data_IF_071269672220
#
_entry.id   IF_071269672220
#
_cell.length_a   1.000
_cell.length_b   1.000
_cell.length_c   1.000
_cell.angle_alpha   90.00
_cell.angle_beta   90.00
_cell.angle_gamma   90.00
#
_symmetry.space_group_name_H-M   'P 1'
#
loop_
_entity.id
_entity.type
_entity.pdbx_description
1 polymer ?
#
# COMPACT_ATOMS: atom_id res chain seq x y z
N UNK A 1 13.30 12.33 -3.42
CA UNK A 1 11.95 11.81 -3.49
C UNK A 1 12.04 10.73 -3.69
N UNK A 2 12.06 9.76 -2.57
CA UNK A 2 11.80 8.19 -2.56
C UNK A 2 10.26 7.68 -2.73
N UNK A 3 9.66 7.50 -3.83
CA UNK A 3 8.43 7.00 -3.55
C UNK A 3 8.50 5.81 -3.58
N UNK A 4 7.29 5.08 -1.96
CA UNK A 4 6.98 4.04 -2.22
C UNK A 4 6.96 2.34 -3.18
N UNK A 5 7.63 1.51 -3.16
CA UNK A 5 7.40 0.53 -3.88
C UNK A 5 5.96 -0.03 -3.91
N UNK A 6 5.19 -0.44 -5.19
CA UNK A 6 3.96 -1.33 -4.79
C UNK A 6 4.13 -2.68 -3.90
N UNK A 7 5.26 -3.10 -3.36
CA UNK A 7 5.75 -3.90 -2.67
C UNK A 7 5.74 -3.88 -1.32
N UNK A 8 5.76 -1.79 -0.50
CA UNK A 8 5.67 -1.25 0.53
C UNK A 8 4.11 -1.47 0.68
N UNK A 9 3.16 -1.11 -0.07
CA UNK A 9 1.72 -1.42 -0.09
C UNK A 9 0.98 -3.33 -0.10
N UNK A 10 1.57 -3.60 -0.94
CA UNK A 10 1.34 -5.47 -1.00
C UNK A 10 1.48 -5.96 0.71
N UNK A 11 2.92 -5.67 1.18
CA UNK A 11 3.03 -5.78 2.68
C UNK A 11 1.99 -5.49 3.64
N UNK A 12 1.59 -3.98 3.75
CA UNK A 12 0.69 -3.63 4.79
C UNK A 12 -0.70 -4.42 4.77
N UNK A 13 -0.80 -4.63 3.02
CA UNK A 13 -1.97 -5.54 2.86
C UNK A 13 -2.04 -6.49 3.39
N UNK A 14 -1.05 -7.59 3.56
CA UNK A 14 -0.88 -9.14 3.55
C UNK A 14 -0.57 -9.24 5.37
N UNK A 15 -0.32 -7.86 5.90
CA UNK A 15 -0.29 -8.11 7.40
C UNK A 15 -1.46 -7.91 8.19
N UNK A 16 -2.54 -7.04 7.06
CA UNK A 16 -4.00 -6.73 7.68
C UNK A 16 -4.78 -8.27 7.68
N UNK A 17 -4.53 -9.02 6.41
CA UNK A 17 -5.03 -10.01 6.05
C UNK A 17 -4.21 -11.16 6.94
N UNK A 18 -3.54 -11.24 7.27
CA UNK A 18 -3.26 -12.09 8.22
C UNK A 18 -3.02 -11.65 10.05
N UNK A 19 -3.88 -10.22 9.98
CA UNK A 19 -4.33 -10.13 11.55
C UNK A 19 -3.08 -9.60 12.44
N UNK A 20 -2.19 -9.30 11.90
CA UNK A 20 -0.98 -8.89 12.71
C UNK A 20 -0.75 -7.63 12.96
N UNK A 21 -2.01 -6.77 13.66
CA UNK A 21 -2.23 -5.85 13.92
C UNK A 21 -1.27 -5.10 14.66
N UNK A 22 -0.57 -5.65 15.69
CA UNK A 22 0.87 -5.19 16.49
C UNK A 22 2.01 -5.14 15.78
N UNK A 23 1.67 -5.81 14.65
CA UNK A 23 3.53 -5.65 13.68
C UNK A 23 3.00 -4.59 12.69
N UNK A 24 1.58 -4.18 12.48
CA UNK A 24 0.86 -3.52 11.78
C UNK A 24 1.13 -2.45 11.69
N UNK A 25 1.36 -2.05 12.99
CA UNK A 25 1.72 -0.64 13.70
C UNK A 25 2.93 -0.05 13.84
N UNK A 26 4.25 -1.11 13.72
CA UNK A 26 5.29 -0.76 13.65
C UNK A 26 6.11 -0.25 13.08
N UNK A 27 5.35 -1.38 11.68
CA UNK A 27 5.75 -1.01 10.33
C UNK A 27 5.47 -0.10 9.60
N UNK A 28 4.01 0.18 9.71
CA UNK A 28 3.18 1.40 9.05
C UNK A 28 3.77 2.87 10.17
N UNK A 29 4.68 2.80 11.08
CA UNK A 29 5.43 4.21 11.61
C UNK A 29 6.69 4.15 11.21
N UNK A 30 7.22 2.64 10.74
CA UNK A 30 8.53 2.85 9.66
C UNK A 30 8.73 3.13 8.26
N UNK A 31 7.23 2.49 7.89
CA UNK A 31 7.46 3.27 6.62
C UNK A 31 6.90 4.67 6.44
N UNK A 32 6.07 5.38 7.54
CA UNK A 32 5.94 6.66 7.41
C UNK A 32 7.39 7.92 7.71
N UNK A 33 8.42 6.91 9.01
CA UNK A 33 8.97 7.57 8.92
C UNK A 33 10.16 7.54 7.67
N UNK A 34 10.64 5.91 7.25
CA UNK A 34 10.97 6.19 5.72
C UNK A 34 10.72 7.09 4.15
N UNK A 35 9.28 6.99 4.29
CA UNK A 35 8.58 7.08 2.78
C UNK A 35 7.89 8.77 3.32
N UNK A 36 8.57 9.69 4.15
CA UNK A 36 7.78 10.80 4.86
C UNK A 36 7.68 12.07 3.69
N UNK A 37 8.48 11.70 2.05
CA UNK A 37 7.94 12.86 1.27
C UNK A 37 6.43 11.74 0.44
N UNK A 38 5.78 10.45 0.86
CA UNK A 38 5.11 10.12 0.29
C UNK A 38 3.71 10.20 0.91
N UNK A 39 3.10 11.67 0.35
CA UNK A 39 1.73 11.70 1.09
C UNK A 39 0.47 10.54 1.27
N UNK A 40 0.60 9.53 -0.30
CA UNK A 40 0.35 8.93 -0.42
C UNK A 40 -0.22 7.69 0.36
N UNK A 41 1.24 7.16 0.59
CA UNK A 41 1.52 6.26 1.97
C UNK A 41 1.53 6.71 3.32
N UNK A 42 2.17 7.60 3.48
CA UNK A 42 1.19 8.54 4.66
C UNK A 42 -0.03 8.75 5.23
N UNK A 43 -0.70 8.65 4.12
CA UNK A 43 -2.40 8.78 4.55
C UNK A 43 -2.84 7.23 4.67
N UNK A 44 -2.05 6.29 4.21
CA UNK A 44 -2.63 4.81 4.08
C UNK A 44 -2.29 4.90 5.79
N UNK A 45 -0.96 5.01 5.81
CA UNK A 45 -0.46 4.70 7.47
C UNK A 45 -1.33 5.24 8.88
N UNK A 46 -1.79 6.92 8.78
CA UNK A 46 -2.04 7.35 9.11
C UNK A 46 -3.82 6.38 9.61
N UNK A 47 -4.54 6.20 8.79
CA UNK A 47 -5.62 5.56 8.31
C UNK A 47 -5.70 4.27 8.88
N UNK A 48 -4.54 3.27 8.93
CA UNK A 48 -4.17 2.15 9.87
C UNK A 48 -4.34 2.05 11.17
N UNK A 49 -3.66 3.55 11.67
CA UNK A 49 -2.81 3.48 12.94
C UNK A 49 -4.11 3.60 13.71
N UNK A 50 -5.26 4.91 12.91
CA UNK A 50 -6.25 5.07 13.10
C UNK A 50 -7.27 3.94 13.40
N UNK A 51 -7.46 3.11 12.57
CA UNK A 51 -8.44 2.18 12.59
C UNK A 51 -8.04 0.89 13.65
N UNK A 52 -6.44 0.86 13.58
CA UNK A 52 -6.00 0.16 14.72
C UNK A 52 -6.73 0.94 16.27
N UNK A 53 -6.87 1.98 16.63
CA UNK A 53 -7.32 2.67 17.58
C UNK A 53 -8.22 2.24 17.69
N UNK A 54 -9.49 2.69 16.92
CA UNK A 54 -10.67 2.28 17.23
C UNK A 54 -11.19 0.73 17.30
N UNK A 55 -10.40 -0.55 16.74
CA UNK A 55 -10.66 -1.40 16.83
C UNK A 55 -12.20 -1.71 15.43
N UNK A 56 -12.48 -0.70 14.25
CA UNK A 56 -13.37 -0.62 13.20
C UNK A 56 -12.82 -1.70 12.57
N UNK A 57 -13.37 -2.91 12.30
CA UNK A 57 -12.97 -4.06 11.28
C UNK A 57 -13.65 -3.20 10.00
N UNK A 58 -14.58 -2.52 9.26
CA UNK A 58 -15.15 -1.95 8.31
C UNK A 58 -14.26 -0.94 7.99
N UNK A 59 -13.11 -0.10 8.99
CA UNK A 59 -12.57 0.71 8.25
C UNK A 59 -11.47 0.17 8.00
N UNK A 60 -11.11 -1.09 8.35
CA UNK A 60 -9.84 -1.97 7.63
C UNK A 60 -9.88 -2.67 6.12
N UNK A 61 -11.40 -3.11 6.30
CA UNK A 61 -11.73 -3.44 5.21
C UNK A 61 -11.63 -2.57 3.92
N UNK A 62 -12.41 -1.14 4.28
CA UNK A 62 -12.40 0.16 3.44
C UNK A 62 -10.68 0.08 2.72
N UNK A 63 -9.77 0.21 4.00
CA UNK A 63 -8.13 0.30 3.63
C UNK A 63 -8.06 -0.54 2.63
N UNK A 64 -8.40 -1.72 3.07
CA UNK A 64 -7.30 -3.14 2.31
C UNK A 64 -8.38 -2.33 0.93
N UNK A 65 -9.04 -2.20 0.48
CA UNK A 65 -9.69 -2.34 -0.94
C UNK A 65 -9.02 -0.19 -1.40
N UNK A 66 -8.59 0.01 -0.71
CA UNK A 66 -7.73 1.10 -1.00
C UNK A 66 -6.87 0.86 -1.81
N UNK A 67 -5.61 0.21 -0.48
CA UNK A 67 -4.48 -0.59 -1.05
C UNK A 67 -4.69 -1.07 -2.03
N UNK A 68 -5.65 -1.79 -2.14
CA UNK A 68 -5.40 -3.09 -3.75
C UNK A 68 -5.63 -1.92 -4.73
N UNK A 69 -6.12 -1.12 -4.75
CA UNK A 69 -6.46 0.33 -5.77
C UNK A 69 -5.34 0.87 -6.21
N UNK A 70 -4.41 1.32 -5.03
CA UNK A 70 -2.73 2.11 -5.47
C UNK A 70 -1.85 0.52 -5.67
N UNK A 71 -2.06 -0.31 -5.03
CA UNK A 71 -0.85 -1.62 -5.98
C UNK A 71 -1.17 -1.56 -7.26
N UNK A 72 -2.29 -1.63 -7.93
CA UNK A 72 -2.21 -1.78 -8.85
C UNK A 72 -2.57 -0.51 -9.89
N UNK A 73 -2.25 0.62 -9.29
CA UNK A 73 -2.48 1.74 -10.40
C UNK A 73 -0.60 2.08 -10.45
N UNK A 74 0.34 1.44 -8.68
CA UNK A 74 1.56 1.77 -8.80
C UNK A 74 2.20 -0.05 -9.64
N UNK A 75 1.59 -0.26 -10.18
CA UNK A 75 1.89 -1.70 -10.96
C UNK A 75 1.98 -1.21 -12.13
N UNK A 76 0.85 -0.49 -12.49
CA UNK A 76 0.26 0.36 -13.83
C UNK A 76 1.63 0.80 -14.35
N UNK A 77 1.96 1.95 -13.34
CA UNK A 77 2.87 2.96 -14.06
C UNK A 77 4.19 2.31 -13.92
N UNK A 78 4.52 1.61 -12.66
CA UNK A 78 6.04 1.06 -13.01
C UNK A 78 5.98 -0.30 -14.29
N UNK A 79 5.07 -0.91 -14.45
CA UNK A 79 4.73 -1.68 -15.68
C UNK A 79 4.66 -1.25 -17.25
N UNK A 80 5.07 -0.13 -17.66
CA UNK A 80 5.42 0.87 -18.84
C UNK A 80 6.31 -0.05 -19.60
N UNK A 81 6.50 -1.01 -19.67
CA UNK A 81 7.67 -2.18 -20.72
C UNK A 81 6.76 -3.01 -21.61
N UNK A 82 5.75 -3.02 -20.96
CA UNK A 82 4.49 -4.48 -21.99
C UNK A 82 3.70 -3.92 -23.22
N UNK A 83 3.81 -2.54 -22.96
CA UNK A 83 3.23 -1.99 -24.54
C UNK A 83 3.90 -2.16 -25.74
N UNK A 84 5.14 -2.58 -25.68
CA UNK A 84 6.11 -2.37 -26.59
C UNK A 84 6.04 -3.89 -27.67
N UNK A 85 5.55 -5.19 -26.92
CA UNK A 85 6.20 -6.64 -27.25
C UNK A 85 4.81 -7.09 -28.16
N UNK A 86 3.42 -6.30 -27.87
CA UNK A 86 2.59 -7.24 -28.76
C UNK A 86 1.98 -6.54 -30.02
N UNK A 87 2.62 -5.38 -30.50
CA UNK A 87 2.19 -4.98 -31.66
C UNK A 87 3.39 -5.40 -33.06
N UNK A 88 4.07 -6.73 -32.70
CA UNK A 88 5.20 -6.91 -34.02
C UNK A 88 5.38 -8.52 -33.65
N UNK A 89 3.82 -8.90 -33.81
CA UNK A 89 3.87 -10.63 -34.41
C UNK A 89 2.44 -10.60 -35.08
N UNK A 90 3.11 -10.09 -36.24
CA UNK A 90 2.55 -10.89 -37.91
C UNK A 90 2.07 -12.01 -37.83
#
# INVERSE_FOLDING_TARGET
MTTASHYVFMDLEEMIKNGKYSKLHEISEKYSDRYNEDNELQTICDKIINSLATENQQELENIKKDLQQLINTRKMQTGGGSRLWFEDRR
#
